data_IF_887804840004
#
_entry.id   IF_887804840004
#
_cell.length_a   1.000
_cell.length_b   1.000
_cell.length_c   1.000
_cell.angle_alpha   90.00
_cell.angle_beta   90.00
_cell.angle_gamma   90.00
#
_symmetry.space_group_name_H-M   'P 1'
#
loop_
_entity.id
_entity.type
_entity.pdbx_description
1 polymer ?
#
# COMPACT_ATOMS: atom_id res chain seq x y z
N UNK A 1 4.53 -3.25 -2.87
CA UNK A 1 2.54 -2.98 -2.78
C UNK A 1 2.42 -1.91 -2.18
N UNK A 2 3.23 -2.00 -0.91
CA UNK A 2 2.95 -0.53 -0.06
C UNK A 2 2.86 0.89 -0.91
N UNK A 3 3.73 0.95 -1.53
CA UNK A 3 3.69 1.97 -2.77
C UNK A 3 2.42 1.93 -3.50
N UNK A 4 1.63 1.52 -3.56
CA UNK A 4 0.30 1.77 -4.40
C UNK A 4 -0.34 2.68 -3.71
N UNK A 5 -0.59 2.98 -2.55
CA UNK A 5 -1.31 4.21 -1.15
C UNK A 5 -0.93 5.35 -1.93
N UNK A 6 0.67 5.46 -2.05
CA UNK A 6 1.18 6.59 -2.05
C UNK A 6 0.95 7.34 -3.45
N UNK A 7 0.91 6.41 -4.55
CA UNK A 7 0.55 6.53 -6.07
C UNK A 7 -1.03 6.67 -5.98
N UNK A 8 -1.95 6.31 -5.27
CA UNK A 8 -3.15 7.26 -5.10
C UNK A 8 -3.03 8.26 -4.46
N UNK A 9 -2.36 8.65 -3.72
CA UNK A 9 -2.40 10.34 -3.00
C UNK A 9 -1.82 11.05 -4.46
N UNK A 10 -0.85 10.69 -4.76
CA UNK A 10 0.09 11.60 -6.27
C UNK A 10 -1.43 11.84 -7.32
N UNK A 11 -2.22 10.77 -7.65
CA UNK A 11 -2.51 10.87 -8.83
C UNK A 11 -4.06 11.54 -8.37
N UNK A 12 -4.66 11.45 -6.90
CA UNK A 12 -5.51 12.57 -5.81
C UNK A 12 -6.70 11.23 -6.67
N UNK A 13 -6.34 9.80 -6.04
CA UNK A 13 -7.69 8.90 -6.05
C UNK A 13 -7.39 8.08 -4.32
N UNK A 14 -8.92 8.24 -3.73
CA UNK A 14 -9.50 7.71 -2.61
C UNK A 14 -8.68 6.22 -1.96
N UNK A 15 -8.96 5.70 -3.14
CA UNK A 15 -8.59 4.23 -2.39
C UNK A 15 -8.21 3.36 -3.54
N UNK A 16 -8.04 1.97 -3.26
CA UNK A 16 -7.85 0.61 -4.03
C UNK A 16 -8.69 -0.17 -4.20
N UNK A 17 -9.18 -0.54 -6.03
CA UNK A 17 -10.10 -0.98 -6.38
C UNK A 17 -9.17 -2.85 -6.73
N UNK A 18 -9.28 -3.56 -6.25
CA UNK A 18 -8.62 -5.22 -6.48
C UNK A 18 -9.78 -5.75 -7.01
N UNK A 19 -9.89 -6.65 -8.21
CA UNK A 19 -10.70 -7.40 -8.99
C UNK A 19 -10.88 -8.46 -8.47
N UNK A 20 -10.14 -8.83 -7.37
CA UNK A 20 -10.48 -10.80 -6.59
C UNK A 20 -9.44 -10.51 -5.52
N UNK A 21 -9.74 -10.52 -4.19
CA UNK A 21 -8.57 -11.04 -3.01
C UNK A 21 -8.89 -12.53 -2.47
N UNK A 22 -10.04 -13.20 -3.01
CA UNK A 22 -9.76 -14.96 -2.62
C UNK A 22 -10.36 -15.21 -4.10
N UNK A 23 -9.17 -16.60 -4.42
CA UNK A 23 -9.53 -17.43 -5.19
C UNK A 23 -10.29 -18.89 -4.89
N UNK A 24 -10.71 -19.20 -3.79
CA UNK A 24 -11.51 -20.60 -3.52
C UNK A 24 -10.72 -21.44 -3.30
N UNK A 25 -10.72 -22.54 -4.25
CA UNK A 25 -10.05 -24.04 -4.26
C UNK A 25 -8.90 -23.86 -4.50
N UNK A 26 -7.60 -23.21 -4.50
CA UNK A 26 -6.05 -22.88 -4.71
C UNK A 26 -5.72 -24.26 -4.19
N UNK A 27 -5.51 -25.35 -4.46
CA UNK A 27 -4.58 -26.17 -4.33
C UNK A 27 -2.90 -26.25 -5.04
N UNK A 28 -1.83 -26.38 -4.70
CA UNK A 28 -0.58 -26.54 -5.08
C UNK A 28 -0.72 -26.71 -6.28
N UNK A 29 -1.52 -27.32 -7.50
CA UNK A 29 -1.73 -27.67 -8.84
C UNK A 29 -2.52 -26.38 -9.72
N UNK A 30 -3.46 -25.77 -9.06
CA UNK A 30 -4.64 -24.95 -9.28
C UNK A 30 -4.25 -23.62 -9.46
N UNK A 31 -2.80 -23.30 -9.87
CA UNK A 31 -2.31 -22.00 -10.10
C UNK A 31 -2.32 -21.82 -11.45
N UNK A 32 -3.42 -21.36 -12.33
CA UNK A 32 -3.87 -21.30 -13.64
C UNK A 32 -3.82 -19.78 -13.83
N UNK A 33 -3.47 -19.10 -12.85
CA UNK A 33 -3.11 -17.55 -13.37
C UNK A 33 -1.76 -17.09 -12.74
N UNK A 34 -1.18 -17.02 -13.93
CA UNK A 34 0.25 -17.36 -13.52
C UNK A 34 0.38 -16.21 -12.38
N UNK A 35 1.34 -16.12 -12.01
CA UNK A 35 2.13 -15.66 -10.71
C UNK A 35 1.46 -15.35 -9.89
N UNK A 36 0.05 -15.67 -9.61
CA UNK A 36 -1.07 -15.68 -8.43
C UNK A 36 -1.30 -13.99 -8.83
N UNK A 37 -1.91 -13.64 -9.96
CA UNK A 37 -2.78 -12.03 -10.15
C UNK A 37 -3.92 -12.89 -9.69
N UNK A 38 -4.80 -12.35 -9.06
CA UNK A 38 -5.83 -11.92 -8.29
C UNK A 38 -6.41 -12.81 -7.40
N UNK A 39 -5.10 -13.15 -6.37
CA UNK A 39 -5.34 -13.89 -5.63
C UNK A 39 -3.77 -13.42 -4.07
N UNK A 40 -5.44 -12.70 -3.03
CA UNK A 40 -4.16 -12.31 -1.94
C UNK A 40 -4.54 -12.97 -0.98
N UNK A 41 -5.72 -13.90 -0.63
CA UNK A 41 -5.94 -14.80 0.43
C UNK A 41 -5.75 -16.46 -0.11
N UNK A 42 -5.09 -16.87 0.58
CA UNK A 42 -4.82 -18.35 0.08
C UNK A 42 -5.72 -19.41 1.15
N UNK A 43 -6.05 -20.03 0.94
CA UNK A 43 -6.48 -21.67 2.14
C UNK A 43 -5.69 -21.85 2.82
N UNK A 44 -5.74 -21.58 4.20
CA UNK A 44 -5.38 -22.21 5.12
C UNK A 44 -4.96 -23.52 5.54
N UNK A 45 -5.17 -24.35 4.88
CA UNK A 45 -5.50 -25.50 5.16
C UNK A 45 -4.37 -26.56 4.12
N UNK A 46 -3.92 -25.67 3.21
CA UNK A 46 -2.53 -25.85 2.81
C UNK A 46 -0.90 -25.47 3.63
N UNK A 47 -1.35 -25.54 4.93
CA UNK A 47 -0.76 -25.62 5.84
C UNK A 47 -0.89 -26.35 7.28
N UNK A 48 -1.98 -26.71 7.03
CA UNK A 48 -2.68 -27.71 8.47
C UNK A 48 -3.67 -26.60 8.83
N UNK A 49 -4.20 -25.71 8.94
CA UNK A 49 -4.75 -25.03 9.77
C UNK A 49 -6.36 -24.22 9.29
N UNK A 50 -7.31 -24.14 9.99
CA UNK A 50 -8.77 -23.24 9.64
C UNK A 50 -8.39 -22.37 9.11
N UNK A 51 -9.62 -21.72 8.20
CA UNK A 51 -9.60 -20.44 7.52
C UNK A 51 -9.10 -19.81 6.70
N UNK A 52 -8.30 -18.81 6.50
CA UNK A 52 -7.77 -18.12 5.51
C UNK A 52 -6.21 -17.59 6.02
N UNK A 53 -5.22 -17.88 5.24
CA UNK A 53 -3.48 -17.42 5.25
C UNK A 53 -3.56 -15.95 3.93
N UNK A 54 -3.44 -14.45 5.11
CA UNK A 54 -3.38 -13.52 3.85
C UNK A 54 -2.14 -13.59 3.37
N UNK A 55 -1.88 -13.18 2.27
CA UNK A 55 -0.69 -12.95 1.35
C UNK A 55 0.60 -12.26 1.82
N UNK A 56 1.57 -12.09 1.83
CA UNK A 56 2.68 -11.13 2.23
C UNK A 56 2.42 -9.42 1.50
N UNK A 57 1.74 -9.65 0.22
CA UNK A 57 1.13 -8.46 -0.43
C UNK A 57 -0.42 -8.06 -0.32
N UNK A 58 -0.63 -8.65 0.69
CA UNK A 58 -2.18 -7.87 1.11
C UNK A 58 -1.96 -7.42 2.45
N UNK A 59 -0.77 -7.81 3.01
CA UNK A 59 -0.05 -6.91 4.43
C UNK A 59 0.09 -5.87 4.26
N UNK A 60 1.09 -5.89 2.93
CA UNK A 60 1.92 -4.44 2.58
C UNK A 60 0.67 -3.32 2.06
N UNK A 61 -0.75 -3.82 1.82
CA UNK A 61 -1.89 -3.03 0.93
C UNK A 61 -2.29 -2.56 2.58
N UNK A 62 -2.57 -3.52 3.40
CA UNK A 62 -3.08 -3.11 4.75
C UNK A 62 -1.85 -1.85 5.08
N UNK A 63 -0.91 -2.17 5.51
CA UNK A 63 -0.41 -1.01 6.11
C UNK A 63 -0.43 0.25 5.18
N UNK A 64 0.29 0.07 3.75
CA UNK A 64 -0.14 1.63 3.29
C UNK A 64 -1.39 1.90 3.02
N UNK A 65 -2.59 1.83 3.80
CA UNK A 65 -3.68 2.71 4.18
C UNK A 65 -3.31 3.85 5.28
N UNK A 66 -2.58 3.04 6.40
CA UNK A 66 -1.97 3.92 7.37
C UNK A 66 -1.45 5.26 6.82
N UNK A 67 -0.36 4.84 5.83
CA UNK A 67 0.33 5.69 5.10
C UNK A 67 -0.19 6.45 4.35
N UNK A 68 -1.64 6.36 4.00
CA UNK A 68 -2.35 7.06 2.97
C UNK A 68 -3.39 7.66 3.89
N UNK A 69 -3.43 7.02 5.35
CA UNK A 69 -4.25 8.29 6.29
C UNK A 69 -2.95 9.51 6.66
N UNK A 70 -1.90 8.90 7.10
CA UNK A 70 -1.11 10.24 7.37
C UNK A 70 -0.95 11.37 5.89
N UNK A 71 -0.52 10.91 4.94
CA UNK A 71 -0.77 11.65 3.87
C UNK A 71 -1.53 12.38 3.81
N UNK A 72 -3.29 12.23 4.46
CA UNK A 72 -4.19 12.98 4.10
C UNK A 72 -4.52 13.55 5.43
N UNK A 73 -4.07 13.56 6.39
CA UNK A 73 -3.76 14.19 7.85
C UNK A 73 -2.94 15.22 7.89
N UNK A 74 -1.57 15.00 7.22
CA UNK A 74 -0.45 16.52 6.40
C UNK A 74 -1.12 16.83 5.41
N UNK A 75 -1.71 16.92 4.31
CA UNK A 75 -2.52 17.65 3.54
C UNK A 75 -3.60 18.60 4.33
N UNK A 76 -4.16 18.00 5.38
CA UNK A 76 -4.71 19.01 5.73
C UNK A 76 -4.11 20.58 6.60
N UNK A 77 -3.20 19.94 7.19
CA UNK A 77 -2.58 20.62 8.36
C UNK A 77 -1.74 21.51 7.47
N UNK A 78 -0.89 21.15 6.46
CA UNK A 78 0.27 22.03 6.00
C UNK A 78 -0.13 22.05 4.21
N UNK A 79 -1.26 21.64 3.59
CA UNK A 79 -1.74 21.69 2.43
C UNK A 79 -0.81 20.73 1.69
N UNK A 80 -1.43 20.63 0.50
CA UNK A 80 -1.10 19.78 -0.70
C UNK A 80 0.24 19.62 -1.39
N UNK A 81 0.67 21.44 -1.70
CA UNK A 81 1.84 21.35 -2.33
C UNK A 81 2.93 21.01 -1.23
N UNK A 82 3.20 20.59 0.30
CA UNK A 82 3.93 20.41 1.05
C UNK A 82 4.36 19.47 1.00
N UNK A 83 3.45 18.56 0.99
CA UNK A 83 2.89 16.99 1.25
C UNK A 83 3.39 16.61 -0.17
N UNK A 84 3.48 16.82 -1.18
CA UNK A 84 3.84 16.50 -2.29
C UNK A 84 5.32 16.89 -2.52
N UNK A 85 6.09 17.81 -1.80
CA UNK A 85 7.57 17.39 -1.95
C UNK A 85 7.93 16.48 -1.25
N UNK A 86 7.48 15.89 -0.60
CA UNK A 86 7.30 14.36 -0.23
C UNK A 86 7.17 13.22 -1.20
N UNK A 87 6.57 13.58 -1.19
CA UNK A 87 5.36 12.37 -2.32
C UNK A 87 6.26 12.54 -3.71
N UNK A 88 6.77 13.36 -4.00
CA UNK A 88 7.57 13.09 -5.10
C UNK A 88 9.10 12.60 -4.99
N UNK A 89 9.46 12.35 -3.81
CA UNK A 89 10.62 11.42 -3.75
C UNK A 89 10.40 9.94 -3.83
N UNK A 90 8.89 9.42 -3.16
CA UNK A 90 8.55 8.27 -3.02
C UNK A 90 8.05 7.66 -5.06
N UNK A 91 7.60 8.85 -5.42
CA UNK A 91 6.67 8.38 -6.74
C UNK A 91 6.57 9.88 -7.28
N UNK A 92 6.81 9.87 -9.06
CA UNK A 92 6.61 10.68 -9.82
C UNK A 92 5.72 10.40 -11.34
N UNK A 93 5.22 9.49 -11.07
CA UNK A 93 4.31 9.38 -12.46
C UNK A 93 3.69 7.30 -11.54
N UNK A 94 2.65 7.42 -12.26
CA UNK A 94 1.78 5.82 -12.33
C UNK A 94 3.28 4.97 -12.67
N UNK A 95 3.99 5.02 -12.82
CA UNK A 95 5.17 3.86 -13.79
C UNK A 95 6.68 4.11 -13.01
N UNK A 96 6.45 5.12 -12.52
CA UNK A 96 7.92 6.03 -11.75
C UNK A 96 7.80 5.85 -10.34
N UNK A 97 8.50 5.04 -9.52
CA UNK A 97 8.30 4.94 -8.28
C UNK A 97 9.62 4.53 -8.08
N UNK A 98 10.00 4.57 -6.82
CA UNK A 98 11.54 4.10 -6.01
C UNK A 98 11.15 2.82 -5.71
N UNK A 99 12.06 1.75 -5.98
CA UNK A 99 12.41 0.40 -5.68
C UNK A 99 13.18 0.26 -4.38
N UNK A 100 13.69 1.54 -3.52
CA UNK A 100 14.56 1.48 -2.68
C UNK A 100 13.39 1.55 -1.24
N UNK A 101 13.05 0.57 -0.09
CA UNK A 101 12.70 0.42 0.76
C UNK A 101 12.61 1.62 1.54
N UNK A 102 14.11 2.01 1.62
CA UNK A 102 14.88 2.97 2.75
C UNK A 102 14.19 4.38 2.69
N UNK A 103 14.19 4.45 1.23
CA UNK A 103 13.47 6.21 0.56
C UNK A 103 11.65 5.99 0.83
N UNK A 104 11.10 5.16 1.05
CA UNK A 104 9.89 5.02 1.54
C UNK A 104 10.11 5.11 2.84
N UNK A 105 10.67 4.88 4.02
CA UNK A 105 10.29 4.95 5.08
C UNK A 105 10.61 6.18 5.55
N UNK A 106 11.68 6.66 4.91
CA UNK A 106 12.19 8.18 5.09
C UNK A 106 11.11 9.28 4.85
N UNK A 107 10.49 8.75 3.53
CA UNK A 107 9.05 10.07 3.69
C UNK A 107 7.87 9.37 4.49
N UNK A 108 7.87 8.39 4.97
CA UNK A 108 6.95 8.38 6.23
C UNK A 108 7.14 9.10 7.17
N UNK A 109 8.76 9.00 7.43
CA UNK A 109 8.94 9.13 9.12
C UNK A 109 8.75 11.32 8.86
N UNK A 110 9.40 11.29 7.58
CA UNK A 110 9.04 13.11 7.47
C UNK A 110 7.64 13.43 7.33
N UNK A 111 6.45 12.50 7.10
CA UNK A 111 4.96 13.31 6.59
C UNK A 111 4.33 12.54 8.42
N UNK A 112 4.89 12.06 9.10
CA UNK A 112 4.76 11.85 10.54
C UNK A 112 5.20 13.31 11.08
N UNK A 113 6.59 13.83 11.44
CA UNK A 113 7.58 14.90 11.29
C UNK A 113 6.21 15.91 11.09
N UNK A 114 5.95 15.95 10.20
CA UNK A 114 5.54 17.38 9.69
C UNK A 114 3.80 17.44 10.34
N UNK A 115 3.12 16.61 10.35
CA UNK A 115 1.95 16.20 11.04
C UNK A 115 2.02 16.38 13.09
N UNK A 116 3.50 16.18 13.84
CA UNK A 116 3.77 16.70 14.86
C UNK A 116 4.31 17.74 15.15
N UNK A 117 4.78 18.64 13.89
CA UNK A 117 5.22 20.10 13.73
C UNK A 117 3.89 20.68 13.94
N UNK A 118 2.88 20.55 13.42
CA UNK A 118 1.86 21.36 13.31
C UNK A 118 0.27 21.41 14.31
N UNK A 119 0.41 19.92 14.73
CA UNK A 119 -0.79 19.72 15.64
C UNK A 119 -0.62 20.28 17.17
N UNK A 120 -0.21 21.78 16.31
CA UNK A 120 -0.29 22.50 17.81
C UNK A 120 -1.37 23.83 18.02
#
# INVERSE_FOLDING_TARGET
MRLLSWQQFFNDVDGVLYYRTFGGNITKYNFDIGTGDGILQYDARLWRREGYAPSWRLLQVRDSFDDFDYLRIAEELVGREEVMKVVNKVTTGMLQFTEDYRVLEAARDEIVQLILDNQK
#
